data_IF_160834039053
#
_entry.id   IF_160834039053
#
_cell.length_a   1.000
_cell.length_b   1.000
_cell.length_c   1.000
_cell.angle_alpha   90.00
_cell.angle_beta   90.00
_cell.angle_gamma   90.00
#
_symmetry.space_group_name_H-M   'P 1'
#
loop_
_entity.id
_entity.type
_entity.pdbx_description
1 polymer ?
#
# COMPACT_ATOMS: atom_id res chain seq x y z
N UNK A 1 -13.75 24.20 4.55
CA UNK A 1 -13.30 23.35 3.56
C UNK A 1 -11.65 23.06 4.42
N UNK A 2 -11.70 22.58 5.74
CA UNK A 2 -11.18 22.15 6.77
C UNK A 2 -10.22 21.06 5.80
N UNK A 3 -10.74 19.89 5.30
CA UNK A 3 -10.64 18.48 4.83
C UNK A 3 -10.72 18.67 3.01
N UNK A 4 -9.80 19.43 2.19
CA UNK A 4 -9.94 19.70 0.72
C UNK A 4 -9.57 18.42 0.43
N UNK A 5 -8.56 17.33 0.45
CA UNK A 5 -8.66 15.95 0.20
C UNK A 5 -8.86 14.78 1.37
N UNK A 6 -9.31 14.72 2.48
CA UNK A 6 -9.86 13.87 3.21
C UNK A 6 -10.94 12.50 3.02
N UNK A 7 -11.90 12.99 1.82
CA UNK A 7 -12.36 12.08 1.41
C UNK A 7 -11.75 11.18 0.13
N UNK A 8 -10.95 10.19 0.09
CA UNK A 8 -10.40 9.38 0.29
C UNK A 8 -11.39 8.07 0.39
N UNK A 9 -11.25 7.00 -0.56
CA UNK A 9 -11.41 5.24 -0.24
C UNK A 9 -10.45 4.12 -0.62
N UNK A 10 -10.86 3.31 -0.45
CA UNK A 10 -10.24 1.72 -0.83
C UNK A 10 -11.16 1.64 -1.98
N UNK A 11 -11.09 2.07 -3.03
CA UNK A 11 -11.97 1.72 -4.38
C UNK A 11 -11.87 0.42 -4.67
N UNK A 12 -11.21 -0.51 -4.40
CA UNK A 12 -11.17 -2.13 -4.69
C UNK A 12 -12.60 -2.48 -3.69
N UNK A 13 -12.99 -1.47 -2.38
CA UNK A 13 -13.84 -2.27 -1.22
C UNK A 13 -15.19 -1.08 -1.65
N UNK A 14 -15.14 -0.20 -2.79
CA UNK A 14 -15.96 1.22 -2.56
C UNK A 14 -16.86 1.05 -3.95
N UNK A 15 -18.20 0.48 -4.02
CA UNK A 15 -18.60 0.48 -5.17
C UNK A 15 -19.30 1.77 -5.51
N UNK A 16 -19.86 2.68 -5.01
CA UNK A 16 -19.90 4.09 -4.65
C UNK A 16 -19.49 5.03 -4.11
N UNK A 17 -19.74 6.46 -4.50
CA UNK A 17 -18.95 7.41 -3.26
C UNK A 17 -19.83 8.60 -3.91
N UNK A 18 -20.00 9.30 -3.40
CA UNK A 18 -20.84 11.03 -3.45
C UNK A 18 -21.01 12.05 -3.05
N UNK A 19 -22.10 12.38 -2.79
CA UNK A 19 -22.78 13.58 -1.94
C UNK A 19 -24.38 13.05 -1.65
N UNK A 20 -24.53 13.34 -0.38
CA UNK A 20 -26.01 14.23 -0.34
C UNK A 20 -26.19 15.05 0.23
N UNK A 21 -27.22 15.97 -0.36
CA UNK A 21 -28.02 17.50 0.75
C UNK A 21 -29.21 16.59 1.32
N UNK A 22 -28.86 16.78 2.65
CA UNK A 22 -29.90 17.34 3.50
C UNK A 22 -31.30 17.97 3.52
N UNK A 23 -30.93 19.17 3.00
CA UNK A 23 -31.64 20.31 2.70
C UNK A 23 -32.40 19.98 1.75
N UNK A 24 -32.27 19.87 0.88
CA UNK A 24 -32.89 19.13 -0.56
C UNK A 24 -32.85 17.94 -0.63
N UNK A 25 -32.63 16.95 0.52
CA UNK A 25 -32.94 15.57 -0.07
C UNK A 25 -32.83 14.66 -1.22
N UNK A 26 -31.77 15.11 -1.57
CA UNK A 26 -30.93 14.67 -3.12
C UNK A 26 -29.59 14.18 -2.58
N UNK A 27 -29.38 13.12 -3.63
CA UNK A 27 -27.49 12.57 -3.90
C UNK A 27 -27.47 12.52 -5.03
N UNK A 28 -26.10 12.50 -5.78
CA UNK A 28 -25.43 12.46 -6.70
C UNK A 28 -24.19 11.38 -6.11
N UNK A 29 -23.99 10.59 -7.31
CA UNK A 29 -23.41 9.13 -6.69
C UNK A 29 -22.50 8.99 -8.03
N UNK A 30 -21.19 8.52 -7.95
CA UNK A 30 -20.56 7.86 -8.75
C UNK A 30 -20.12 6.30 -8.48
N UNK A 31 -20.84 5.57 -9.47
CA UNK A 31 -20.44 4.17 -9.40
C UNK A 31 -19.77 3.24 -10.37
N UNK A 32 -18.91 2.75 -9.49
CA UNK A 32 -17.48 2.23 -9.97
C UNK A 32 -17.54 0.42 -10.25
N UNK A 33 -17.80 0.14 -11.18
CA UNK A 33 -18.16 -1.55 -11.54
C UNK A 33 -17.00 -2.19 -11.27
N UNK A 34 -16.27 -1.50 -11.59
CA UNK A 34 -14.73 -2.59 -11.48
C UNK A 34 -13.33 -1.61 -11.30
N UNK A 35 -12.95 -1.86 -10.60
CA UNK A 35 -11.22 -1.91 -9.90
C UNK A 35 -10.36 -2.11 -10.94
N UNK A 36 -10.17 -2.80 -12.23
CA UNK A 36 -9.43 -3.29 -12.75
C UNK A 36 -8.59 -2.58 -13.70
N UNK A 37 -8.74 -1.25 -13.80
CA UNK A 37 -8.33 -0.27 -14.54
C UNK A 37 -7.12 0.39 -13.75
N UNK A 38 -7.07 0.35 -12.16
CA UNK A 38 -6.46 0.94 -11.33
C UNK A 38 -4.98 0.01 -11.10
N UNK A 39 -3.75 0.91 -10.79
CA UNK A 39 -2.61 0.75 -9.99
C UNK A 39 -3.00 0.57 -8.30
N UNK A 40 -2.37 -0.51 -7.61
CA UNK A 40 -2.00 -0.15 -6.40
C UNK A 40 -3.29 -1.00 -5.89
N UNK A 41 -3.62 -1.83 -6.53
CA UNK A 41 -4.67 -2.81 -6.37
C UNK A 41 -5.79 -2.98 -5.48
N UNK A 42 -5.94 -4.47 -3.96
CA UNK A 42 -6.51 -3.97 -3.30
C UNK A 42 -5.89 -2.96 -2.10
N UNK A 43 -5.10 -2.91 -2.34
CA UNK A 43 -4.49 -1.51 -1.20
C UNK A 43 -4.52 -0.04 -1.02
N UNK A 44 -5.14 0.01 -2.90
CA UNK A 44 -5.38 1.33 -3.18
C UNK A 44 -6.61 2.28 -2.71
N UNK A 45 -5.90 3.22 -1.71
CA UNK A 45 -6.83 4.45 -1.14
C UNK A 45 -6.37 5.63 -2.44
N UNK A 46 -7.95 5.96 -2.75
CA UNK A 46 -7.68 7.34 -3.68
C UNK A 46 -8.98 8.48 -3.27
N UNK A 47 -8.70 9.42 -3.60
CA UNK A 47 -9.89 10.73 -3.89
C UNK A 47 -10.98 10.46 -4.37
N UNK A 48 -11.95 10.25 -3.64
CA UNK A 48 -13.45 10.17 -4.26
C UNK A 48 -14.31 11.67 -4.10
N UNK A 49 -13.67 12.29 -3.48
CA UNK A 49 -14.20 13.69 -3.53
C UNK A 49 -13.75 14.74 -2.61
N UNK A 50 -13.80 16.21 -2.78
CA UNK A 50 -13.24 17.41 -1.97
C UNK A 50 -14.34 18.22 -1.98
N UNK A 51 -14.26 19.48 -0.99
CA UNK A 51 -15.09 20.75 -0.70
C UNK A 51 -14.10 21.35 -1.35
N UNK A 52 -14.56 22.36 -1.95
CA UNK A 52 -13.70 23.83 -3.12
C UNK A 52 -13.13 24.08 -1.68
N UNK A 53 -12.13 24.88 -2.04
CA UNK A 53 -12.19 25.96 -0.78
C UNK A 53 -12.60 27.41 -1.71
N UNK A 54 -13.85 27.46 -2.02
CA UNK A 54 -14.87 28.63 -2.69
C UNK A 54 -15.32 28.97 -0.91
N UNK A 55 -16.16 30.06 -1.05
CA UNK A 55 -16.47 30.35 0.15
C UNK A 55 -18.40 29.74 0.69
N UNK A 56 -18.11 29.01 -0.64
CA UNK A 56 -19.35 28.60 0.25
C UNK A 56 -19.34 26.70 -0.11
N UNK A 57 -18.14 26.41 0.18
CA UNK A 57 -17.28 24.67 0.12
C UNK A 57 -17.99 23.89 -0.68
N UNK A 58 -17.80 24.21 -1.79
CA UNK A 58 -18.41 23.58 -2.79
C UNK A 58 -18.18 22.05 -3.14
N UNK A 59 -19.36 21.03 -3.10
CA UNK A 59 -18.91 19.85 -3.15
C UNK A 59 -18.02 19.25 -4.28
N UNK A 60 -17.12 18.77 -5.11
CA UNK A 60 -16.35 18.17 -5.78
C UNK A 60 -16.96 16.94 -5.87
N UNK A 61 -16.70 15.73 -6.95
CA UNK A 61 -17.23 14.37 -7.03
C UNK A 61 -16.04 14.05 -7.85
N UNK A 62 -15.10 13.59 -7.46
CA UNK A 62 -13.55 12.86 -7.96
C UNK A 62 -14.15 11.47 -8.44
N UNK A 63 -13.18 11.37 -9.64
CA UNK A 63 -12.97 9.81 -10.37
C UNK A 63 -11.03 10.05 -10.49
N UNK A 64 -10.87 8.65 -10.19
CA UNK A 64 -9.01 9.06 -10.64
C UNK A 64 -8.93 8.02 -11.48
N UNK A 65 -9.07 7.82 -12.48
CA UNK A 65 -8.86 7.03 -13.78
C UNK A 65 -7.42 6.09 -13.55
N UNK A 66 -6.26 7.03 -13.22
CA UNK A 66 -4.78 6.40 -13.34
C UNK A 66 -4.39 6.15 -12.37
N UNK A 67 -5.02 6.20 -11.04
CA UNK A 67 -4.44 5.95 -9.91
C UNK A 67 -3.19 6.65 -9.51
N UNK A 68 -3.07 7.35 -10.15
CA UNK A 68 -1.44 8.25 -9.66
C UNK A 68 -1.81 9.07 -8.62
N UNK A 69 -2.78 9.76 -8.00
CA UNK A 69 -2.68 10.78 -6.89
C UNK A 69 -1.96 10.65 -5.86
N UNK A 70 -2.26 8.73 -5.45
CA UNK A 70 -1.23 8.27 -3.81
C UNK A 70 -0.63 6.96 -4.92
N UNK A 71 0.38 6.93 -3.78
CA UNK A 71 1.71 5.78 -4.59
C UNK A 71 2.46 6.16 -5.63
N UNK A 72 1.65 7.20 -6.46
CA UNK A 72 2.17 7.60 -7.75
C UNK A 72 1.33 6.72 -8.63
N UNK A 73 1.38 6.81 -10.02
CA UNK A 73 1.67 6.20 -11.00
C UNK A 73 2.96 6.19 -11.94
N UNK A 74 3.31 4.87 -12.89
CA UNK A 74 3.61 4.57 -14.07
C UNK A 74 3.20 4.49 -15.14
N UNK A 75 2.95 5.58 -16.03
CA UNK A 75 2.51 5.53 -16.87
C UNK A 75 3.49 6.30 -18.41
N UNK A 76 4.18 5.03 -18.76
CA UNK A 76 5.22 5.44 -19.43
C UNK A 76 4.93 4.84 -21.10
N UNK A 77 4.61 5.82 -22.13
CA UNK A 77 4.29 5.41 -23.35
C UNK A 77 5.36 5.47 -24.45
N UNK A 78 6.15 4.90 -24.53
CA UNK A 78 7.08 5.11 -25.93
C UNK A 78 6.73 5.92 -27.25
N UNK A 79 7.97 6.72 -28.03
CA UNK A 79 8.34 7.13 -29.23
C UNK A 79 7.09 6.43 -30.11
N UNK A 80 6.61 6.50 -30.92
CA UNK A 80 5.24 6.41 -32.10
C UNK A 80 4.79 4.82 -31.42
N UNK A 81 4.61 4.57 -29.71
CA UNK A 81 3.71 3.36 -29.53
C UNK A 81 2.32 3.59 -30.08
N UNK A 82 1.40 2.71 -30.32
CA UNK A 82 0.47 3.10 -30.36
C UNK A 82 -0.78 2.49 -28.98
N UNK A 83 -1.00 2.90 -28.04
CA UNK A 83 -1.75 2.29 -27.02
C UNK A 83 -3.04 2.89 -26.83
N UNK A 84 -3.71 2.04 -26.06
CA UNK A 84 -5.17 1.93 -25.97
C UNK A 84 -5.54 1.05 -24.61
N UNK A 85 -6.24 2.05 -23.80
CA UNK A 85 -6.86 1.95 -22.65
C UNK A 85 -8.39 2.07 -22.23
N UNK A 86 -9.05 1.13 -21.67
CA UNK A 86 -10.53 1.60 -21.85
C UNK A 86 -10.74 1.22 -19.79
N UNK A 87 -11.10 2.30 -19.44
CA UNK A 87 -11.91 3.00 -18.22
C UNK A 87 -12.75 3.23 -17.95
N UNK A 88 -13.74 2.60 -17.38
CA UNK A 88 -14.95 2.25 -17.24
C UNK A 88 -15.69 1.03 -17.53
N UNK A 89 -17.11 1.28 -17.95
CA UNK A 89 -17.76 2.25 -17.82
C UNK A 89 -18.11 2.83 -16.35
N UNK A 90 -18.28 3.93 -16.01
CA UNK A 90 -18.96 4.47 -15.04
C UNK A 90 -19.85 5.11 -15.14
N UNK A 91 -21.06 5.24 -13.78
CA UNK A 91 -22.41 5.61 -13.93
C UNK A 91 -22.23 6.81 -13.05
N UNK A 92 -23.58 7.51 -13.25
CA UNK A 92 -23.83 8.31 -12.14
C UNK A 92 -25.06 8.61 -11.82
N UNK A 93 -25.36 7.66 -10.83
CA UNK A 93 -26.77 7.79 -10.02
C UNK A 93 -27.11 9.31 -9.30
N UNK A 94 -28.69 9.29 -9.30
CA UNK A 94 -28.86 10.35 -8.55
C UNK A 94 -30.06 9.80 -8.04
N UNK A 95 -30.72 10.51 -7.15
CA UNK A 95 -31.75 9.86 -6.05
C UNK A 95 -32.22 11.40 -5.44
N UNK A 96 -33.61 11.06 -4.67
CA UNK A 96 -34.46 11.94 -4.03
C UNK A 96 -35.22 11.44 -3.20
N UNK A 97 -35.64 12.39 -2.19
CA UNK A 97 -37.01 12.42 -1.65
C UNK A 97 -36.46 11.33 -0.43
N UNK A 98 -35.68 11.09 0.08
CA UNK A 98 -35.08 11.13 1.43
C UNK A 98 -34.24 11.05 2.08
N UNK A 99 -34.03 10.86 3.37
CA UNK A 99 -32.66 11.24 4.38
C UNK A 99 -31.79 10.63 3.69
N UNK A 100 -30.38 11.34 3.89
CA UNK A 100 -29.22 10.97 3.42
C UNK A 100 -28.49 9.66 3.36
N UNK A 101 -28.45 9.01 4.63
CA UNK A 101 -28.44 8.33 4.57
C UNK A 101 -29.11 6.59 4.36
N UNK A 102 -30.31 6.83 4.04
CA UNK A 102 -31.17 5.86 2.71
C UNK A 102 -31.02 6.28 1.58
N UNK A 103 -30.77 7.73 0.78
CA UNK A 103 -30.14 7.91 -0.14
C UNK A 103 -28.68 7.22 -0.64
N UNK A 104 -27.51 7.27 0.91
CA UNK A 104 -26.41 6.18 0.83
C UNK A 104 -26.39 4.87 0.45
N UNK A 105 -27.80 3.78 1.59
CA UNK A 105 -27.93 2.78 0.98
C UNK A 105 -28.16 2.47 -0.29
N UNK A 106 -28.93 3.32 -0.54
CA UNK A 106 -29.61 3.18 -2.28
C UNK A 106 -28.78 2.94 -3.04
N UNK A 107 -27.54 4.17 -3.15
CA UNK A 107 -26.27 4.23 -3.90
C UNK A 107 -25.78 3.12 -3.81
N UNK A 108 -25.31 2.64 -2.68
CA UNK A 108 -24.35 1.21 -2.40
C UNK A 108 -24.88 -0.07 -2.56
N UNK A 109 -26.55 0.25 -2.71
CA UNK A 109 -27.16 -1.58 -3.15
C UNK A 109 -26.96 -1.03 -4.86
N UNK A 110 -27.33 -0.56 -5.36
CA UNK A 110 -27.04 0.02 -6.77
C UNK A 110 -25.61 -0.32 -7.21
N UNK A 111 -24.47 0.42 -6.84
CA UNK A 111 -23.43 -0.13 -6.93
C UNK A 111 -22.67 -1.72 -7.02
N UNK A 112 -23.37 -1.93 -5.82
CA UNK A 112 -22.97 -3.78 -6.10
C UNK A 112 -23.66 -4.40 -7.12
N UNK A 113 -24.99 -4.22 -7.44
CA UNK A 113 -25.76 -4.48 -8.50
C UNK A 113 -24.95 -4.26 -9.84
N UNK A 114 -24.59 -3.18 -10.16
CA UNK A 114 -23.43 -2.72 -11.31
C UNK A 114 -22.25 -3.72 -11.10
N UNK A 115 -22.13 -4.16 -10.11
CA UNK A 115 -20.51 -5.15 -9.83
C UNK A 115 -20.94 -6.22 -10.18
N UNK A 116 -21.87 -6.63 -9.87
CA UNK A 116 -22.94 -7.92 -10.70
C UNK A 116 -23.08 -8.22 -12.08
N UNK A 117 -23.29 -7.13 -12.31
CA UNK A 117 -23.89 -7.32 -14.08
C UNK A 117 -22.52 -6.79 -14.87
N UNK A 118 -21.25 -6.41 -14.41
CA UNK A 118 -19.99 -6.28 -14.73
C UNK A 118 -19.56 -7.59 -14.98
N UNK A 119 -19.18 -7.58 -16.30
CA UNK A 119 -18.84 -6.57 -17.74
C UNK A 119 -20.12 -6.83 -18.14
N UNK A 120 -20.15 -5.48 -19.12
CA UNK A 120 -21.31 -5.44 -19.65
C UNK A 120 -21.56 -6.26 -20.91
N UNK A 121 -22.62 -6.72 -21.40
CA UNK A 121 -22.75 -7.73 -22.51
C UNK A 121 -23.28 -6.48 -23.72
N UNK A 122 -23.61 -5.56 -23.12
CA UNK A 122 -24.36 -4.25 -24.47
C UNK A 122 -22.61 -3.53 -24.27
N UNK A 123 -21.92 -3.35 -24.06
CA UNK A 123 -21.19 -2.98 -24.35
C UNK A 123 -19.76 -3.33 -25.52
N UNK A 124 -19.57 -3.06 -26.80
CA UNK A 124 -18.97 -3.54 -27.54
C UNK A 124 -18.08 -2.33 -28.23
N UNK A 125 -16.89 -2.43 -27.83
CA UNK A 125 -15.82 -2.28 -28.17
C UNK A 125 -14.84 -3.39 -28.13
N UNK A 126 -13.65 -3.24 -29.32
CA UNK A 126 -12.32 -4.50 -29.59
C UNK A 126 -11.72 -4.39 -28.50
N UNK A 127 -11.64 -3.08 -27.39
CA UNK A 127 -10.52 -3.04 -26.39
C UNK A 127 -11.34 -3.57 -25.03
N UNK A 128 -12.73 -3.71 -25.21
CA UNK A 128 -13.47 -4.11 -24.03
C UNK A 128 -14.06 -5.27 -24.02
N UNK A 129 -13.02 -6.54 -23.49
CA UNK A 129 -13.93 -8.00 -23.57
C UNK A 129 -14.49 -8.69 -23.36
N UNK A 130 -15.96 -8.82 -23.30
CA UNK A 130 -17.03 -9.15 -23.21
C UNK A 130 -16.74 -10.28 -22.88
N UNK A 131 -18.21 -10.15 -21.53
CA UNK A 131 -17.95 -11.54 -20.30
C UNK A 131 -17.55 -13.28 -20.55
N UNK A 132 -18.19 -13.63 -21.89
CA UNK A 132 -17.88 -14.26 -22.74
C UNK A 132 -16.26 -15.03 -23.13
N UNK A 133 -15.52 -13.54 -23.20
CA UNK A 133 -14.52 -13.34 -23.83
C UNK A 133 -13.17 -13.48 -22.69
N UNK A 134 -13.85 -13.30 -21.43
CA UNK A 134 -12.65 -13.52 -19.73
C UNK A 134 -12.87 -14.95 -19.52
N UNK A 135 -11.60 -14.95 -19.19
CA UNK A 135 -11.40 -16.25 -18.51
C UNK A 135 -11.69 -16.12 -16.95
N UNK A 136 -11.13 -17.33 -16.54
CA UNK A 136 -11.04 -17.02 -14.72
C UNK A 136 -9.78 -18.09 -14.23
N UNK A 137 -9.32 -17.55 -13.23
CA UNK A 137 -8.07 -17.97 -13.06
C UNK A 137 -8.33 -18.80 -11.04
N UNK A 138 -8.14 -20.21 -11.44
CA UNK A 138 -8.46 -20.86 -9.88
C UNK A 138 -7.22 -21.36 -9.81
N UNK A 139 -7.49 -21.66 -8.07
CA UNK A 139 -6.24 -22.33 -7.72
C UNK A 139 -6.06 -22.78 -6.08
N UNK A 140 -4.93 -22.65 -5.28
CA UNK A 140 -4.82 -22.82 -3.44
C UNK A 140 -3.27 -22.30 -3.31
N UNK A 141 -3.36 -21.59 -2.61
CA UNK A 141 -2.47 -20.61 -2.06
C UNK A 141 -2.01 -21.43 -0.81
N UNK A 142 -0.91 -22.11 -0.57
CA UNK A 142 -0.36 -22.53 0.81
C UNK A 142 0.42 -21.73 1.24
N UNK A 143 0.65 -21.03 2.64
CA UNK A 143 1.79 -20.12 3.12
C UNK A 143 2.72 -21.26 4.30
N UNK A 144 3.05 -21.31 3.94
CA UNK A 144 4.25 -22.27 4.69
C UNK A 144 4.88 -21.61 5.86
N UNK A 145 4.96 -22.22 7.36
CA UNK A 145 5.50 -21.68 8.38
C UNK A 145 5.87 -19.66 8.71
N UNK A 146 4.43 -19.63 8.50
CA UNK A 146 4.74 -17.95 8.90
C UNK A 146 5.19 -17.74 9.98
N UNK A 147 5.70 -16.56 10.52
CA UNK A 147 5.97 -16.20 11.61
C UNK A 147 4.59 -15.75 12.79
N UNK A 148 3.29 -15.45 12.38
CA UNK A 148 2.40 -15.26 12.47
C UNK A 148 1.29 -15.83 11.60
N UNK A 149 0.01 -16.43 12.11
CA UNK A 149 -0.70 -16.52 11.61
C UNK A 149 -1.56 -15.53 10.52
N UNK A 150 -1.49 -15.82 9.07
CA UNK A 150 -1.91 -14.74 8.30
C UNK A 150 -3.30 -14.32 8.86
N UNK A 151 -3.37 -13.11 8.31
CA UNK A 151 -4.93 -12.25 8.45
C UNK A 151 -5.57 -12.15 6.84
N UNK A 152 -5.89 -11.36 6.74
CA UNK A 152 -6.73 -11.61 5.50
C UNK A 152 -5.63 -11.51 3.95
N UNK A 153 -5.85 -12.52 3.13
CA UNK A 153 -5.10 -12.83 2.27
C UNK A 153 -5.31 -12.41 1.09
N UNK A 154 -4.82 -11.48 0.56
CA UNK A 154 -5.31 -10.95 -0.91
C UNK A 154 -4.33 -11.51 -2.21
N UNK A 155 -4.89 -12.19 -3.39
CA UNK A 155 -4.27 -12.53 -4.01
C UNK A 155 -5.04 -12.08 -5.31
N UNK A 156 -3.94 -11.69 -6.70
CA UNK A 156 -4.91 -11.24 -7.97
C UNK A 156 -3.14 -11.30 -8.83
N UNK A 157 -3.90 -10.99 -10.05
CA UNK A 157 -2.97 -10.93 -11.33
C UNK A 157 -2.94 -9.66 -11.83
N UNK A 158 -1.53 -9.41 -12.41
CA UNK A 158 -1.23 -8.37 -12.88
C UNK A 158 -0.42 -8.10 -13.88
N UNK A 159 -0.10 -7.27 -14.82
CA UNK A 159 0.50 -7.81 -15.47
C UNK A 159 2.38 -7.85 -15.11
N UNK A 160 3.45 -8.70 -15.80
CA UNK A 160 4.76 -8.61 -15.48
C UNK A 160 5.47 -7.48 -15.04
N UNK A 161 6.11 -7.13 -13.77
CA UNK A 161 6.96 -6.05 -13.77
C UNK A 161 7.81 -6.01 -15.05
N UNK A 162 8.04 -4.38 -15.45
CA UNK A 162 8.51 -3.77 -15.84
C UNK A 162 9.22 -2.68 -16.05
N UNK A 163 10.63 -2.42 -16.65
CA UNK A 163 11.09 -0.73 -16.67
C UNK A 163 10.39 0.09 -16.85
N UNK A 164 10.26 1.61 -16.78
CA UNK A 164 9.90 2.27 -16.65
C UNK A 164 10.69 4.03 -16.57
N UNK A 165 10.98 4.38 -17.55
CA UNK A 165 11.49 5.52 -17.61
C UNK A 165 10.94 6.98 -17.45
N UNK A 166 11.41 7.81 -16.02
CA UNK A 166 9.96 8.87 -15.96
C UNK A 166 11.58 9.82 -14.90
N UNK A 167 11.36 11.32 -15.75
CA UNK A 167 12.13 11.97 -15.46
C UNK A 167 13.60 12.10 -15.61
N UNK A 168 13.98 10.99 -16.12
CA UNK A 168 15.73 10.22 -16.36
C UNK A 168 16.05 9.45 -15.25
N UNK A 169 15.12 8.72 -14.61
CA UNK A 169 15.38 7.77 -13.83
C UNK A 169 14.30 6.68 -14.01
N UNK A 170 14.99 5.48 -14.47
CA UNK A 170 14.36 4.43 -14.58
C UNK A 170 14.37 3.32 -13.34
N UNK A 171 13.03 2.81 -12.99
CA UNK A 171 12.72 2.19 -12.14
C UNK A 171 12.19 1.02 -12.56
N UNK A 172 12.06 -0.25 -11.69
CA UNK A 172 11.02 -1.19 -12.05
C UNK A 172 9.70 -0.80 -11.43
N UNK A 173 8.58 -1.60 -11.92
CA UNK A 173 6.90 -1.26 -12.43
C UNK A 173 6.39 -2.25 -12.33
N UNK A 174 5.96 -2.73 -10.76
CA UNK A 174 5.05 -3.52 -10.79
C UNK A 174 3.34 -3.28 -10.46
N UNK A 175 2.65 -4.23 -9.80
CA UNK A 175 1.23 -3.96 -9.67
C UNK A 175 0.71 -2.80 -9.26
N UNK A 176 1.40 -2.19 -7.82
CA UNK A 176 1.12 -1.16 -6.82
C UNK A 176 1.29 0.05 -7.69
N UNK A 177 2.20 0.16 -8.92
CA UNK A 177 2.09 1.66 -9.87
C UNK A 177 2.17 1.26 -11.28
N UNK A 178 1.74 0.41 -11.80
CA UNK A 178 1.75 -0.20 -12.89
C UNK A 178 0.22 0.34 -13.28
N UNK A 179 -0.09 1.68 -13.99
CA UNK A 179 -1.16 2.56 -14.50
C UNK A 179 -1.42 2.16 -16.35
N UNK A 180 -0.70 1.02 -16.86
CA UNK A 180 -0.71 1.10 -18.08
C UNK A 180 -1.59 -0.16 -18.12
N UNK A 181 -1.69 -1.40 -17.27
CA UNK A 181 -2.24 -2.47 -17.86
C UNK A 181 -3.42 -2.78 -16.33
N UNK A 182 -3.79 -3.53 -16.86
CA UNK A 182 -5.31 -3.96 -15.80
C UNK A 182 -4.82 -5.16 -14.99
N UNK A 183 -5.45 -5.37 -13.59
CA UNK A 183 -5.03 -5.95 -12.66
C UNK A 183 -6.50 -6.75 -12.17
N UNK A 184 -6.37 -7.54 -11.20
CA UNK A 184 -7.74 -8.54 -11.45
C UNK A 184 -7.59 -9.01 -9.54
N UNK A 185 -8.20 -8.76 -8.51
CA UNK A 185 -7.59 -9.04 -7.22
C UNK A 185 -8.72 -9.66 -6.72
N UNK A 186 -8.46 -10.79 -5.43
CA UNK A 186 -9.82 -11.47 -4.99
C UNK A 186 -9.10 -11.55 -3.29
N UNK A 187 -9.76 -12.59 -2.93
CA UNK A 187 -9.23 -13.29 -1.38
C UNK A 187 -8.78 -14.73 -1.78
N UNK A 188 -8.59 -14.85 -0.96
CA UNK A 188 -8.12 -16.15 -0.23
C UNK A 188 -8.81 -16.77 0.83
N UNK A 189 -9.36 -18.32 0.19
CA UNK A 189 -10.61 -18.66 1.47
C UNK A 189 -9.84 -19.43 2.83
N UNK A 190 -10.32 -19.65 3.73
CA UNK A 190 -9.67 -20.34 5.03
C UNK A 190 -9.43 -21.90 4.62
N UNK A 191 -9.69 -22.35 3.13
CA UNK A 191 -9.05 -23.43 3.06
C UNK A 191 -7.99 -23.27 1.42
N UNK A 192 -7.33 -21.74 1.44
CA UNK A 192 -6.57 -21.76 0.74
C UNK A 192 -6.81 -21.53 -0.64
N UNK A 193 -8.06 -22.11 -0.83
CA UNK A 193 -8.36 -21.58 -2.37
C UNK A 193 -9.16 -20.05 -2.75
N UNK A 194 -8.80 -20.25 -3.65
CA UNK A 194 -9.15 -18.56 -4.77
C UNK A 194 -9.44 -18.73 -6.18
N UNK A 195 -10.55 -18.03 -6.33
CA UNK A 195 -10.74 -17.64 -7.93
C UNK A 195 -10.93 -16.48 -8.28
N UNK A 196 -10.31 -15.78 -9.30
CA UNK A 196 -10.52 -14.54 -9.97
C UNK A 196 -10.87 -14.53 -11.14
N UNK A 197 -12.54 -14.30 -11.20
CA UNK A 197 -13.47 -14.20 -12.06
C UNK A 197 -13.33 -13.37 -13.22
N UNK A 198 -13.75 -13.25 -14.48
CA UNK A 198 -13.81 -12.44 -15.55
C UNK A 198 -12.48 -11.32 -16.02
N UNK A 199 -11.04 -12.14 -15.74
CA UNK A 199 -9.87 -12.08 -16.12
C UNK A 199 -9.68 -11.99 -17.49
N UNK A 200 -9.53 -10.60 -18.01
CA UNK A 200 -9.09 -10.52 -19.52
C UNK A 200 -8.07 -11.11 -20.29
N UNK A 201 -7.91 -11.90 -21.72
CA UNK A 201 -6.78 -12.81 -22.35
C UNK A 201 -5.48 -11.84 -21.71
N UNK A 202 -4.41 -12.49 -21.41
CA UNK A 202 -3.50 -12.12 -21.23
C UNK A 202 -2.31 -13.23 -20.92
N UNK A 203 -0.85 -12.14 -19.96
CA UNK A 203 -0.06 -12.79 -19.64
C UNK A 203 0.32 -12.32 -18.56
N UNK A 204 -0.05 -13.01 -17.00
CA UNK A 204 0.03 -12.43 -15.90
C UNK A 204 1.95 -12.77 -14.81
N UNK A 205 1.70 -11.98 -14.08
CA UNK A 205 2.24 -12.41 -12.77
C UNK A 205 1.25 -12.65 -11.60
N UNK A 206 1.12 -13.73 -10.65
CA UNK A 206 0.34 -13.50 -9.77
C UNK A 206 0.84 -13.46 -8.54
N UNK A 207 0.16 -12.00 -7.97
CA UNK A 207 0.63 -11.72 -6.66
C UNK A 207 -0.12 -12.55 -5.39
N UNK A 208 0.54 -12.07 -4.30
CA UNK A 208 -0.30 -12.73 -3.05
C UNK A 208 0.40 -11.81 -1.96
N UNK A 209 -0.58 -11.19 -1.17
CA UNK A 209 -0.04 -10.56 -0.02
C UNK A 209 -0.80 -11.06 1.11
N UNK A 210 -0.55 -10.85 2.52
CA UNK A 210 -1.42 -11.32 3.64
C UNK A 210 -1.05 -10.72 5.01
N UNK A 211 -2.11 -9.87 5.82
CA UNK A 211 -1.95 -9.38 6.85
C UNK A 211 -0.98 -10.12 8.06
N UNK A 212 0.14 -9.66 8.51
CA UNK A 212 0.58 -10.20 9.87
C UNK A 212 1.92 -10.58 9.04
N UNK A 213 2.56 -10.66 7.87
CA UNK A 213 3.19 -11.56 6.68
C UNK A 213 4.14 -11.27 5.86
N UNK A 214 5.01 -10.39 6.63
CA UNK A 214 5.95 -9.28 5.51
C UNK A 214 6.50 -9.88 4.24
N UNK A 215 6.67 -9.20 3.07
CA UNK A 215 6.46 -9.99 2.00
C UNK A 215 5.76 -9.77 1.45
N UNK A 216 5.81 -10.39 -0.28
CA UNK A 216 4.74 -10.47 -1.05
C UNK A 216 5.12 -12.28 -1.39
N UNK A 217 3.88 -12.52 -2.05
CA UNK A 217 4.63 -13.82 -2.71
C UNK A 217 4.18 -13.30 -4.04
N UNK A 218 5.14 -13.86 -5.17
CA UNK A 218 4.84 -13.40 -6.79
C UNK A 218 5.54 -14.51 -7.52
N UNK A 219 4.79 -15.01 -8.62
CA UNK A 219 5.12 -16.40 -9.81
C UNK A 219 4.26 -15.23 -10.73
N UNK A 220 5.44 -15.63 -12.30
CA UNK A 220 5.07 -15.44 -13.36
C UNK A 220 5.10 -16.56 -14.43
N UNK A 221 4.21 -16.22 -15.50
CA UNK A 221 3.85 -17.07 -16.09
C UNK A 221 2.47 -17.09 -16.39
N UNK A 222 1.07 -17.25 -15.74
CA UNK A 222 0.24 -17.37 -16.07
C UNK A 222 -0.29 -17.03 -17.63
N UNK A 223 -1.10 -17.42 -17.92
CA UNK A 223 -1.84 -17.08 -19.41
C UNK A 223 -2.92 -17.53 -19.35
N UNK A 224 -4.26 -16.56 -19.30
CA UNK A 224 -5.32 -16.37 -19.50
C UNK A 224 -5.96 -16.48 -20.95
N UNK A 225 -6.81 -17.20 -21.35
CA UNK A 225 -7.27 -17.24 -22.46
C UNK A 225 -8.54 -16.92 -22.61
N UNK A 226 -9.34 -16.38 -23.48
CA UNK A 226 -10.66 -16.16 -23.67
C UNK A 226 -11.33 -16.74 -23.42
N UNK A 227 -12.33 -17.09 -22.80
CA UNK A 227 -13.62 -18.02 -22.27
C UNK A 227 -13.23 -19.31 -21.75
N UNK A 228 -12.12 -19.87 -21.00
CA UNK A 228 -11.07 -20.46 -20.47
C UNK A 228 -11.03 -20.26 -19.15
N UNK A 229 -10.77 -21.41 -17.78
CA UNK A 229 -10.79 -21.46 -16.50
C UNK A 229 -8.95 -21.93 -16.82
N UNK A 230 -8.10 -20.94 -16.27
CA UNK A 230 -7.20 -20.96 -16.09
C UNK A 230 -7.05 -21.90 -14.37
N UNK A 231 -5.84 -23.22 -14.15
CA UNK A 231 -5.83 -23.88 -13.42
C UNK A 231 -4.77 -23.31 -12.50
N UNK A 232 -4.33 -22.47 -11.83
CA UNK A 232 -3.01 -22.33 -11.50
C UNK A 232 -2.74 -23.48 -10.39
N UNK A 233 -3.18 -24.14 -10.10
CA UNK A 233 -2.52 -25.42 -9.30
C UNK A 233 -2.21 -25.16 -7.66
N UNK A 234 -1.23 -25.70 -6.93
CA UNK A 234 -0.86 -25.50 -5.90
C UNK A 234 -0.17 -24.75 -5.59
N UNK A 235 0.12 -23.48 -5.00
CA UNK A 235 1.00 -22.34 -5.24
C UNK A 235 1.52 -22.42 -3.80
N UNK A 236 2.68 -22.44 -3.40
CA UNK A 236 3.34 -22.69 -2.34
C UNK A 236 3.75 -21.05 -1.93
N UNK A 237 4.02 -19.91 -1.00
CA UNK A 237 4.30 -19.12 -0.21
C UNK A 237 5.03 -19.67 0.74
N UNK A 238 6.64 -19.47 0.50
CA UNK A 238 7.12 -19.73 1.85
C UNK A 238 7.87 -18.28 2.21
N UNK A 239 7.09 -17.46 3.18
CA UNK A 239 7.83 -16.26 3.46
C UNK A 239 9.33 -16.45 4.17
N UNK A 240 9.80 -15.38 4.12
CA UNK A 240 11.59 -15.54 4.41
C UNK A 240 11.63 -16.47 5.64
N UNK A 241 12.43 -17.67 5.92
CA UNK A 241 12.69 -18.65 6.60
C UNK A 241 13.68 -18.05 7.96
N UNK A 242 13.35 -18.64 9.10
CA UNK A 242 14.42 -18.45 10.19
C UNK A 242 14.84 -17.05 10.87
N UNK A 243 14.46 -16.19 10.68
CA UNK A 243 14.39 -14.99 11.35
C UNK A 243 13.49 -14.90 12.58
N UNK A 244 13.97 -15.71 13.99
CA UNK A 244 13.36 -14.84 14.72
C UNK A 244 12.52 -13.41 15.13
N UNK A 245 11.57 -13.38 14.99
CA UNK A 245 11.46 -11.28 15.65
C UNK A 245 11.56 -11.56 17.46
N UNK A 246 12.54 -10.51 17.37
CA UNK A 246 12.50 -10.37 19.03
C UNK A 246 11.78 -9.45 19.61
N UNK A 247 11.18 -8.70 18.61
CA UNK A 247 10.28 -7.66 18.86
C UNK A 247 9.63 -6.46 17.22
N UNK A 248 8.12 -6.60 17.55
CA UNK A 248 7.25 -5.54 16.18
C UNK A 248 7.02 -4.59 16.69
N UNK A 249 6.53 -3.46 16.04
CA UNK A 249 5.64 -2.38 16.38
C UNK A 249 5.52 -2.40 15.29
N UNK A 250 3.80 -2.09 15.19
CA UNK A 250 3.20 -2.48 14.15
C UNK A 250 2.46 -3.53 13.09
N UNK A 251 2.29 -3.71 12.33
CA UNK A 251 1.26 -5.23 11.57
C UNK A 251 1.78 -5.04 10.30
N UNK A 252 2.11 -6.20 9.62
CA UNK A 252 3.17 -6.47 8.36
C UNK A 252 1.29 -6.57 7.65
N UNK A 253 0.53 -4.98 6.86
CA UNK A 253 -0.51 -5.53 6.54
C UNK A 253 -1.07 -4.26 5.15
N UNK A 254 0.51 -3.48 5.07
CA UNK A 254 0.32 -2.06 4.17
C UNK A 254 -0.35 -0.72 4.73
N UNK A 255 -1.07 -1.18 5.81
CA UNK A 255 -1.91 0.17 6.81
C UNK A 255 -1.00 0.60 7.86
N UNK A 256 -1.52 1.61 8.00
CA UNK A 256 -1.13 2.08 9.36
C UNK A 256 -1.95 2.42 10.36
N UNK A 257 -3.57 1.73 9.87
CA UNK A 257 -4.94 1.48 10.81
C UNK A 257 -4.52 1.47 12.56
N UNK A 258 -3.54 0.53 12.76
CA UNK A 258 -3.25 0.44 14.20
C UNK A 258 -2.59 1.30 15.37
N UNK A 259 -2.15 2.14 14.35
CA UNK A 259 -1.73 3.55 14.90
C UNK A 259 -2.31 4.63 15.45
N UNK A 260 -1.24 5.64 16.36
CA UNK A 260 -2.36 6.82 16.74
C UNK A 260 -3.09 7.18 15.71
N UNK A 261 -4.27 7.53 15.98
CA UNK A 261 -4.72 8.15 14.46
C UNK A 261 -4.84 7.68 13.38
N UNK A 262 -4.15 6.62 13.26
CA UNK A 262 -4.26 5.48 11.99
C UNK A 262 -5.76 5.00 11.61
N UNK A 263 -6.83 5.37 12.10
CA UNK A 263 -8.01 5.58 11.45
C UNK A 263 -8.66 6.69 11.26
N UNK A 264 -7.95 7.84 11.92
CA UNK A 264 -8.23 8.90 11.40
C UNK A 264 -8.63 9.26 9.83
N UNK A 265 -8.74 8.25 8.82
CA UNK A 265 -7.85 8.52 7.15
C UNK A 265 -9.10 9.54 6.66
N UNK A 266 -10.33 9.91 7.19
CA UNK A 266 -10.80 11.08 6.67
C UNK A 266 -10.43 12.88 7.33
N UNK A 267 -9.54 12.67 8.00
CA UNK A 267 -8.79 14.08 8.72
C UNK A 267 -8.08 14.30 7.86
N UNK A 268 -8.01 15.52 6.70
CA UNK A 268 -6.72 15.63 6.30
C UNK A 268 -5.72 16.84 7.03
N UNK A 269 -4.59 16.74 7.15
CA UNK A 269 -3.48 17.47 7.54
C UNK A 269 -3.52 16.91 9.11
N UNK A 270 -3.64 15.34 9.32
CA UNK A 270 -3.02 14.73 10.47
C UNK A 270 -1.67 15.21 10.85
N UNK A 271 -0.49 15.42 9.78
CA UNK A 271 0.88 15.63 10.18
C UNK A 271 0.96 17.12 10.61
N UNK A 272 0.22 17.98 10.39
CA UNK A 272 -0.01 19.22 11.66
C UNK A 272 0.02 18.92 13.10
N UNK A 273 -0.81 17.63 13.51
CA UNK A 273 -1.03 17.34 14.73
C UNK A 273 -0.13 16.59 15.31
N UNK A 274 0.72 15.98 14.52
CA UNK A 274 1.75 14.63 15.31
C UNK A 274 2.74 15.17 15.44
N UNK A 275 3.24 16.69 15.61
CA UNK A 275 4.23 17.54 16.38
C UNK A 275 3.79 17.57 17.70
N UNK A 276 2.14 18.08 17.47
CA UNK A 276 2.20 18.46 19.01
C UNK A 276 1.92 17.09 19.79
N UNK A 277 1.35 15.88 19.31
CA UNK A 277 1.24 14.82 19.98
C UNK A 277 2.51 13.64 20.37
N UNK A 278 3.76 14.30 19.62
CA UNK A 278 5.34 13.81 19.60
C UNK A 278 6.07 15.22 19.64
N UNK A 279 6.36 16.05 20.50
CA UNK A 279 7.07 17.25 20.19
C UNK A 279 8.26 16.95 20.38
N UNK A 280 8.89 15.98 20.65
CA UNK A 280 10.63 15.15 21.22
C UNK A 280 10.65 13.77 20.47
N UNK A 281 9.93 13.93 19.63
CA UNK A 281 10.19 12.85 18.52
C UNK A 281 9.29 11.49 19.67
N UNK A 282 8.86 10.49 18.96
CA UNK A 282 8.57 9.04 19.52
C UNK A 282 9.55 8.34 20.47
N UNK A 283 9.27 8.12 21.95
CA UNK A 283 9.73 7.15 22.97
C UNK A 283 9.01 6.05 23.34
N UNK A 284 9.47 4.97 22.68
CA UNK A 284 9.25 3.78 22.37
C UNK A 284 9.42 2.48 23.25
N UNK A 285 9.08 2.29 24.43
CA UNK A 285 9.36 0.84 24.84
C UNK A 285 8.89 -0.31 24.83
N UNK A 286 9.09 -1.14 24.26
CA UNK A 286 8.53 -2.46 24.20
C UNK A 286 8.38 -3.44 25.22
N UNK A 287 7.61 -3.65 25.22
CA UNK A 287 6.72 -4.49 26.17
C UNK A 287 6.19 -3.49 27.29
N UNK A 288 6.45 -2.24 27.24
CA UNK A 288 5.57 -1.50 28.07
C UNK A 288 4.37 -0.38 27.16
N UNK A 289 4.95 0.02 25.85
CA UNK A 289 4.36 1.16 25.23
C UNK A 289 3.49 0.25 24.18
N UNK A 290 1.90 1.31 24.34
CA UNK A 290 1.03 0.63 23.41
C UNK A 290 1.30 1.20 21.81
N UNK A 291 1.25 0.81 21.09
CA UNK A 291 1.39 1.28 19.51
C UNK A 291 0.55 2.28 18.91
N UNK A 292 -1.14 1.88 19.66
CA UNK A 292 -1.84 2.43 19.32
C UNK A 292 -2.14 4.27 19.90
N UNK A 293 -1.18 4.55 20.98
CA UNK A 293 -1.05 5.22 21.64
C UNK A 293 0.56 6.24 21.54
N UNK A 294 1.14 5.53 21.51
CA UNK A 294 2.75 6.04 21.90
C UNK A 294 3.72 5.99 20.65
N UNK A 295 3.06 5.75 19.37
CA UNK A 295 3.41 5.80 18.02
C UNK A 295 2.70 6.66 16.97
N UNK A 296 3.67 7.31 16.13
CA UNK A 296 3.18 7.59 14.78
C UNK A 296 3.52 6.64 13.71
N UNK A 297 2.97 6.63 12.69
CA UNK A 297 3.08 5.90 11.87
C UNK A 297 4.00 7.23 10.50
N UNK A 298 3.77 8.27 11.01
CA UNK A 298 4.34 8.99 10.14
C UNK A 298 5.63 10.13 10.15
N UNK A 299 6.82 9.42 10.36
CA UNK A 299 8.36 10.29 10.25
C UNK A 299 8.48 11.48 9.87
N UNK A 300 7.64 12.72 9.72
CA UNK A 300 7.85 13.65 8.82
C UNK A 300 8.40 15.16 9.62
N UNK A 301 8.83 16.13 8.62
CA UNK A 301 9.43 17.20 9.48
C UNK A 301 8.53 17.92 9.98
N UNK A 302 9.17 18.59 11.29
CA UNK A 302 8.33 19.02 12.61
C UNK A 302 8.45 20.87 11.90
N UNK A 303 7.04 20.99 12.01
CA UNK A 303 6.91 22.44 11.87
C UNK A 303 7.49 23.38 13.17
N UNK A 304 8.74 24.16 12.95
CA UNK A 304 9.00 24.96 14.21
C UNK A 304 8.44 26.61 13.53
N UNK A 305 8.15 27.41 14.65
CA UNK A 305 7.42 28.65 14.59
C UNK A 305 8.08 29.72 12.74
N UNK A 306 7.33 29.57 11.80
CA UNK A 306 8.09 30.36 10.35
C UNK A 306 8.54 29.55 9.82
N UNK A 307 9.35 28.32 10.37
CA UNK A 307 10.16 27.31 8.99
C UNK A 307 8.70 25.64 9.12
N UNK A 308 8.28 25.61 7.97
CA UNK A 308 8.20 24.41 7.89
C UNK A 308 9.42 23.43 7.44
N UNK A 309 9.22 22.46 8.07
CA UNK A 309 9.48 21.15 7.95
C UNK A 309 11.18 21.35 7.91
N UNK A 310 11.84 21.47 8.93
CA UNK A 310 13.42 21.48 8.89
C UNK A 310 14.37 20.64 9.21
N UNK A 311 13.43 19.91 10.22
CA UNK A 311 14.02 18.83 11.17
C UNK A 311 12.92 17.77 11.42
N UNK A 312 13.57 16.70 11.62
CA UNK A 312 12.54 15.42 11.87
C UNK A 312 13.39 15.48 13.82
N UNK A 313 12.18 15.14 14.73
CA UNK A 313 12.69 14.52 16.06
C UNK A 313 13.07 13.26 15.59
N UNK A 314 14.03 12.91 17.01
CA UNK A 314 14.94 11.58 16.52
C UNK A 314 13.74 10.65 17.28
N UNK A 315 13.26 9.44 16.69
CA UNK A 315 12.36 8.58 17.46
C UNK A 315 13.07 7.34 17.90
N UNK A 316 12.82 6.80 19.63
CA UNK A 316 13.19 6.05 20.19
C UNK A 316 12.50 5.02 20.39
N UNK A 317 13.47 3.45 19.92
CA UNK A 317 12.63 2.51 20.47
C UNK A 317 13.48 1.94 21.74
N UNK A 318 13.14 1.63 23.57
CA UNK A 318 13.85 1.20 23.84
C UNK A 318 13.66 -0.54 23.96
N UNK A 319 14.67 -1.04 23.90
CA UNK A 319 14.34 -2.90 24.00
C UNK A 319 15.60 -2.93 25.49
N UNK A 320 15.19 -4.63 25.99
CA UNK A 320 16.33 -5.63 26.69
C UNK A 320 16.59 -6.55 25.88
N UNK A 321 17.62 -6.86 25.67
CA UNK A 321 18.08 -8.06 24.95
C UNK A 321 18.64 -9.05 27.01
N UNK A 322 18.02 -9.92 27.15
CA UNK A 322 18.73 -10.86 28.16
C UNK A 322 20.01 -11.26 28.43
N UNK A 323 20.12 -11.86 27.06
CA UNK A 323 21.57 -11.93 26.37
C UNK A 323 22.18 -11.61 25.13
N UNK A 324 23.71 -11.53 24.44
CA UNK A 324 23.89 -11.01 23.44
C UNK A 324 23.08 -12.11 22.34
N UNK A 325 22.52 -11.76 21.72
CA UNK A 325 22.07 -12.90 20.36
C UNK A 325 23.46 -13.49 19.97
N UNK A 326 23.57 -14.90 19.65
CA UNK A 326 24.78 -15.39 18.99
C UNK A 326 24.45 -14.96 17.28
N UNK A 327 23.45 -14.56 16.79
CA UNK A 327 22.75 -13.99 15.49
C UNK A 327 23.29 -12.97 15.37
N UNK A 328 23.53 -12.11 14.13
CA UNK A 328 23.42 -11.19 13.32
C UNK A 328 22.17 -11.05 13.41
N UNK A 329 21.74 -9.15 14.09
CA UNK A 329 20.23 -8.70 13.98
C UNK A 329 20.26 -8.17 12.81
N UNK A 330 18.81 -7.63 12.03
CA UNK A 330 18.68 -7.14 11.34
C UNK A 330 17.33 -5.83 11.84
N UNK A 331 17.33 -4.82 11.69
CA UNK A 331 16.32 -3.96 11.63
C UNK A 331 15.61 -3.92 10.40
N UNK A 332 14.23 -4.90 10.56
CA UNK A 332 13.65 -4.91 9.06
C UNK A 332 12.34 -3.69 9.06
N UNK A 333 12.17 -2.50 8.30
CA UNK A 333 11.21 -1.84 8.25
C UNK A 333 10.21 -1.98 6.84
N UNK A 334 9.00 -2.14 7.28
CA UNK A 334 8.10 -2.02 6.12
C UNK A 334 7.41 -0.52 5.91
N UNK A 335 7.52 0.06 4.49
CA UNK A 335 7.59 1.24 3.99
C UNK A 335 6.71 1.31 3.39
N UNK A 336 5.05 2.26 4.20
CA UNK A 336 4.38 2.40 3.45
C UNK A 336 4.06 3.65 2.62
N UNK A 337 5.50 4.78 3.06
CA UNK A 337 5.69 5.76 1.65
C UNK A 337 6.65 6.61 2.21
N UNK A 338 7.25 7.07 1.13
CA UNK A 338 8.43 7.72 1.08
C UNK A 338 8.40 9.03 0.33
N UNK A 339 9.12 10.17 0.75
CA UNK A 339 9.15 11.17 0.41
C UNK A 339 10.75 11.80 1.10
N UNK A 340 11.43 10.76 1.04
CA UNK A 340 12.81 11.28 2.19
C UNK A 340 13.99 10.86 1.14
N UNK A 341 14.61 11.59 0.59
CA UNK A 341 15.65 11.11 -0.36
C UNK A 341 16.89 10.87 0.11
N UNK A 342 17.23 10.74 1.43
CA UNK A 342 18.31 10.10 2.21
C UNK A 342 17.98 9.06 2.69
N UNK A 343 16.77 8.53 3.02
CA UNK A 343 15.66 7.67 3.56
C UNK A 343 16.01 7.52 5.14
N UNK A 344 16.02 6.44 5.73
CA UNK A 344 15.70 6.36 7.61
C UNK A 344 17.66 6.25 7.29
N UNK A 345 17.88 7.40 8.79
CA UNK A 345 19.14 6.80 9.08
C UNK A 345 19.36 6.18 10.75
N UNK A 346 19.95 5.98 11.21
CA UNK A 346 19.96 4.42 12.29
C UNK A 346 21.07 4.79 13.39
N UNK A 347 20.94 4.79 14.98
CA UNK A 347 21.99 4.72 15.60
C UNK A 347 21.49 3.52 16.59
N UNK A 348 22.15 3.05 17.31
CA UNK A 348 22.07 2.26 18.25
C UNK A 348 23.06 2.49 20.06
N UNK A 349 22.42 2.83 20.60
CA UNK A 349 23.00 3.35 22.00
C UNK A 349 23.83 4.78 21.51
N UNK A 350 23.24 5.64 20.59
CA UNK A 350 23.84 6.64 20.70
C UNK A 350 25.00 6.59 19.58
N UNK A 351 25.57 5.38 18.99
CA UNK A 351 26.78 5.05 18.04
C UNK A 351 25.70 4.81 16.49
N UNK A 352 26.52 5.08 15.84
CA UNK A 352 25.78 5.01 14.36
C UNK A 352 25.75 3.88 13.50
N UNK A 353 24.56 3.49 13.22
CA UNK A 353 24.41 2.51 13.04
C UNK A 353 24.01 1.47 11.26
N UNK A 354 24.33 2.78 10.63
CA UNK A 354 24.00 2.47 9.00
C UNK A 354 22.37 3.29 8.83
N UNK A 355 21.81 2.89 7.62
CA UNK A 355 20.31 3.14 7.58
C UNK A 355 20.21 2.46 6.36
N UNK A 356 18.45 3.07 6.04
CA UNK A 356 18.12 2.37 4.62
C UNK A 356 18.81 2.41 3.27
N UNK A 357 19.31 3.77 3.43
CA UNK A 357 20.09 4.29 2.05
C UNK A 357 19.01 5.38 1.47
N UNK A 358 19.03 5.81 -0.21
CA UNK A 358 18.43 6.12 -0.57
C UNK A 358 17.05 5.28 -0.71
N UNK A 359 15.60 5.85 -0.99
CA UNK A 359 14.37 5.13 -0.98
C UNK A 359 13.66 5.79 -2.25
N UNK A 360 13.23 4.92 -2.94
CA UNK A 360 12.04 5.21 -4.35
C UNK A 360 11.31 7.00 -3.66
N UNK A 361 10.86 7.34 -4.02
CA UNK A 361 9.79 8.36 -4.03
C UNK A 361 8.34 7.45 -4.73
N UNK A 362 7.44 7.98 -3.21
CA UNK A 362 6.25 7.32 -3.56
C UNK A 362 4.97 8.41 -3.47
N UNK A 363 4.98 9.17 -3.11
CA UNK A 363 4.60 10.25 -3.41
C UNK A 363 3.55 10.52 -2.35
N UNK A 364 3.54 9.70 -1.33
CA UNK A 364 2.64 10.01 0.01
C UNK A 364 3.15 9.80 1.59
N UNK A 365 2.98 11.53 1.72
CA UNK A 365 3.81 11.86 2.75
C UNK A 365 3.08 12.19 3.60
N UNK A 366 2.24 12.83 3.60
CA UNK A 366 1.29 14.20 4.24
C UNK A 366 -0.55 13.52 4.38
N UNK A 367 -0.39 12.85 3.78
CA UNK A 367 -2.07 12.03 3.41
C UNK A 367 -2.57 11.16 4.21
N UNK A 368 -3.51 10.83 5.09
CA UNK A 368 -4.00 10.61 6.71
C UNK A 368 -4.02 9.04 6.49
N UNK A 369 -2.85 8.35 6.92
CA UNK A 369 -2.95 7.05 6.69
C UNK A 369 -3.09 6.50 5.28
N UNK A 370 -2.86 7.17 4.18
CA UNK A 370 -2.80 6.86 2.64
C UNK A 370 -1.78 6.05 2.20
N UNK A 371 -1.52 5.08 2.11
CA UNK A 371 -0.32 4.58 1.47
C UNK A 371 -0.11 4.91 0.26
N UNK A 372 1.50 4.94 0.05
CA UNK A 372 2.12 4.85 -1.13
C UNK A 372 2.41 3.99 -1.82
N UNK A 373 3.51 3.43 -2.81
CA UNK A 373 3.56 1.80 -3.01
C UNK A 373 4.91 1.24 -1.57
N UNK A 374 4.32 0.37 -1.49
CA UNK A 374 4.70 -0.11 -0.29
C UNK A 374 6.15 -1.39 -0.56
N UNK A 375 6.68 -1.41 0.12
CA UNK A 375 8.27 -1.87 0.22
C UNK A 375 8.88 -2.09 1.76
N UNK A 376 9.99 -2.85 1.63
CA UNK A 376 10.34 -3.19 2.80
C UNK A 376 12.31 -2.81 2.49
N UNK A 377 13.02 -2.59 3.64
CA UNK A 377 14.07 -2.16 4.13
C UNK A 377 14.93 -3.03 5.38
N UNK A 378 15.75 -3.87 5.20
CA UNK A 378 16.68 -4.61 5.96
C UNK A 378 18.30 -4.02 6.55
N UNK A 379 18.27 -3.56 7.39
CA UNK A 379 19.23 -3.12 7.74
C UNK A 379 20.15 -3.52 8.67
N UNK A 380 20.90 -4.14 8.56
CA UNK A 380 22.22 -5.28 9.31
C UNK A 380 22.56 -4.33 11.05
N UNK A 381 22.38 -4.60 12.02
CA UNK A 381 22.91 -4.18 13.28
C UNK A 381 23.97 -4.36 13.63
N UNK A 382 25.30 -3.61 13.28
CA UNK A 382 26.50 -4.43 14.02
C UNK A 382 26.23 -4.55 15.09
N UNK A 383 26.82 -6.09 15.75
CA UNK A 383 26.71 -6.59 16.93
C UNK A 383 27.81 -5.58 18.35
N UNK A 384 28.29 -5.20 17.75
CA UNK A 384 29.62 -4.53 18.69
C UNK A 384 28.81 -3.06 19.21
N UNK A 385 27.76 -2.68 18.61
CA UNK A 385 26.93 -1.71 19.08
C UNK A 385 25.63 -2.02 20.10
N UNK A 386 25.65 -3.50 20.31
CA UNK A 386 24.65 -4.05 21.43
C UNK A 386 24.99 -4.34 22.57
N UNK A 387 24.46 -4.82 23.26
CA UNK A 387 24.96 -5.15 24.66
C UNK A 387 23.65 -5.50 25.61
N UNK A 388 23.93 -6.74 26.56
CA UNK A 388 22.67 -7.52 27.35
C UNK A 388 22.36 -6.16 27.95
N UNK A 389 21.18 -6.36 28.59
CA UNK A 389 20.52 -5.57 29.11
C UNK A 389 19.60 -4.38 28.43
N UNK A 390 19.48 -3.23 28.69
CA UNK A 390 19.01 -2.22 27.72
C UNK A 390 19.65 -1.56 27.02
N UNK A 391 18.88 -1.51 25.66
CA UNK A 391 19.74 -0.97 24.44
C UNK A 391 18.36 0.17 23.84
N UNK A 392 19.08 1.28 23.32
CA UNK A 392 18.27 2.12 22.26
C UNK A 392 18.56 2.62 20.72
N UNK A 393 17.50 2.39 20.33
CA UNK A 393 17.37 2.10 18.57
C UNK A 393 17.18 3.54 18.28
N UNK A 394 17.66 4.48 17.58
CA UNK A 394 17.13 5.67 17.05
C UNK A 394 16.91 6.11 15.63
N UNK A 395 16.20 6.25 14.96
CA UNK A 395 15.95 6.79 14.08
C UNK A 395 15.62 8.00 13.51
N UNK A 396 16.15 8.24 12.30
CA UNK A 396 16.23 9.56 12.35
C UNK A 396 15.67 9.83 10.44
N UNK A 397 14.77 10.50 10.31
CA UNK A 397 14.61 10.63 8.83
C UNK A 397 15.27 12.42 8.29
N UNK A 398 16.18 12.76 7.86
CA UNK A 398 16.89 13.79 7.48
C UNK A 398 15.57 14.03 6.21
N UNK A 399 15.32 15.45 6.16
CA UNK A 399 14.75 16.40 5.81
C UNK A 399 15.23 17.75 5.67
N UNK A 400 14.84 18.04 4.12
CA UNK A 400 15.71 19.37 3.76
C UNK A 400 14.69 20.34 3.39
N UNK A 401 13.35 19.78 3.05
CA UNK A 401 11.90 20.50 2.81
C UNK A 401 10.86 19.38 3.28
N UNK A 402 9.47 20.78 3.48
CA UNK A 402 8.36 20.25 3.61
C UNK A 402 8.05 19.88 2.31
N UNK A 403 7.10 18.85 1.96
CA UNK A 403 6.69 17.78 2.64
C UNK A 403 7.53 16.25 2.31
N UNK A 404 9.11 16.00 3.12
CA UNK A 404 9.56 15.26 3.28
C UNK A 404 9.20 14.74 4.81
N UNK A 405 9.62 12.82 3.93
CA UNK A 405 9.74 12.52 5.37
C UNK A 405 9.22 10.65 5.11
N UNK A 406 9.03 9.70 5.96
CA UNK A 406 8.57 8.18 6.01
C UNK A 406 7.60 7.95 6.51
N UNK A 407 6.67 7.00 6.34
CA UNK A 407 5.61 6.41 6.81
C UNK A 407 5.69 5.25 6.75
N UNK A 408 5.78 4.65 8.07
CA UNK A 408 6.03 3.33 8.39
C UNK A 408 4.57 2.45 8.55
N UNK A 409 4.64 1.14 8.20
CA UNK A 409 3.68 0.04 7.91
C UNK A 409 4.06 -0.82 9.28
N UNK A 410 5.04 -1.04 9.76
CA UNK A 410 5.75 -1.50 10.24
C UNK A 410 7.90 -1.60 11.36
N UNK A 411 8.03 -2.05 12.55
CA UNK A 411 9.24 -2.00 12.62
C UNK A 411 9.52 -3.05 13.37
N UNK A 412 11.01 -3.68 12.81
CA UNK A 412 11.10 -5.48 13.58
C UNK A 412 12.50 -5.14 13.32
N UNK A 413 12.44 -5.64 14.95
CA UNK A 413 14.05 -6.61 14.98
C UNK A 413 13.86 -7.93 15.02
N UNK A 414 15.02 -8.30 13.96
CA UNK A 414 14.79 -9.90 13.64
C UNK A 414 16.44 -10.33 14.44
N UNK A 415 16.38 -11.78 14.39
CA UNK A 415 17.58 -12.00 14.49
C UNK A 415 17.97 -12.89 13.25
N UNK A 416 19.11 -12.69 12.29
CA UNK A 416 19.09 -13.56 11.54
C UNK A 416 19.75 -15.10 11.26
N UNK A 417 19.54 -15.85 10.64
CA UNK A 417 19.73 -17.38 10.48
C UNK A 417 21.10 -17.14 11.14
N UNK A 418 21.86 -18.53 11.39
CA UNK A 418 23.10 -18.90 11.54
C UNK A 418 23.12 -19.24 9.86
N UNK A 419 23.92 -19.01 8.74
CA UNK A 419 24.24 -19.46 7.48
C UNK A 419 24.64 -20.97 8.01
N UNK A 420 23.74 -21.62 7.56
CA UNK A 420 23.55 -22.83 7.48
C UNK A 420 24.09 -23.26 5.75
N UNK A 421 25.68 -23.18 5.53
CA UNK A 421 26.13 -23.12 4.40
C UNK A 421 25.54 -23.43 2.99
N UNK A 422 23.76 -22.83 2.63
CA UNK A 422 23.98 -23.04 1.19
C UNK A 422 23.80 -21.30 0.23
N UNK A 423 24.45 -21.49 -0.87
CA UNK A 423 24.27 -20.38 -0.67
C UNK A 423 22.76 -19.81 -1.82
N UNK A 424 23.23 -18.46 -1.44
CA UNK A 424 21.91 -17.91 -2.87
C UNK A 424 22.76 -17.41 -4.06
N UNK A 425 21.78 -18.56 -5.01
CA UNK A 425 22.58 -17.71 -6.20
C UNK A 425 21.69 -16.55 -6.26
N UNK A 426 22.93 -16.03 -6.13
CA UNK A 426 22.32 -14.39 -6.52
C UNK A 426 21.92 -14.52 -8.24
N UNK A 427 20.94 -14.78 -8.82
CA UNK A 427 20.73 -14.05 -10.42
C UNK A 427 21.45 -12.83 -10.82
N UNK A 428 22.84 -12.76 -11.41
CA UNK A 428 23.20 -11.77 -12.02
C UNK A 428 22.35 -10.77 -12.58
N UNK A 429 21.93 -9.43 -12.84
CA UNK A 429 21.08 -8.63 -13.62
C UNK A 429 21.14 -8.46 -15.34
N UNK A 430 21.83 -9.41 -15.77
CA UNK A 430 22.77 -9.07 -17.47
C UNK A 430 21.84 -10.48 -18.35
N UNK A 431 21.17 -11.34 -17.92
CA UNK A 431 20.03 -12.00 -18.68
C UNK A 431 18.90 -12.36 -18.56
N UNK A 432 18.09 -10.95 -19.44
CA UNK A 432 16.63 -10.38 -19.93
C UNK A 432 17.40 -10.26 -21.57
N UNK A 433 15.99 -11.21 -21.74
CA UNK A 433 16.10 -11.09 -23.33
C UNK A 433 15.42 -9.94 -23.93
N UNK A 434 16.41 -9.21 -25.63
CA UNK A 434 15.76 -8.58 -26.02
C UNK A 434 14.29 -8.31 -26.36
#
# INVERSE_FOLDING_TARGET
AEHKYGYSALIAETPAWGWASSSRQCGVWLLNPSAEYLAGGPTKMELTGHLDVNREGTPVLLNMWHGSHYGGSALSIAENEVWTKVVGPFAIHCNAGQAPEALWREAQETGRREQAAWPYDWLDLPEFPRKDQRGTAEGTLLIRNPATSPGHIRIGLAAPPRLATRLGRTDSVDWQRNSRDYQFWGTVGPDGRFALPQVRPGTYTLYAIADGVPGEFSQTGFVVHAGQNLDCGTLTWEPERGRQTLWQIGVADRSAGEFRRGNEAGAWGLYYQFPGDFPQGVNYTIGQSDWTKDWNYAHCGISQEGRRGVDTAAWRVNFELAEMPAAKLNLRLGIAGNRSPEGVKLAVNGRPAGGTGPMPDTAVMHRDAVRGAWFERSIPIPAGLLQAGQNTLTLRVPVQSWPEGVLYDFVRLEAAEQDSGHGQQTVPPDELPQ
#
